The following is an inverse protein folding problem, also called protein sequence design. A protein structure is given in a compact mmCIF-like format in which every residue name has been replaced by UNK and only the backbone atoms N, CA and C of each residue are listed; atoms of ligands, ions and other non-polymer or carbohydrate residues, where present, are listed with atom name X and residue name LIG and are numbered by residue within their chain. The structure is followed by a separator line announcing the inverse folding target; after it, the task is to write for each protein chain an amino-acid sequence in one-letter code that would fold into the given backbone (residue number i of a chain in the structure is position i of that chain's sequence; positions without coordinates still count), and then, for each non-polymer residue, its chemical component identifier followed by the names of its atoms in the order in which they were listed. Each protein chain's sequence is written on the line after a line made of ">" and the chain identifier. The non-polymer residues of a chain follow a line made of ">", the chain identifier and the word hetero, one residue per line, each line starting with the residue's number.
data_IF_007867432415
#
_entry.id   IF_007867432415
#
_cell.length_a   1.000
_cell.length_b   1.000
_cell.length_c   1.000
_cell.angle_alpha   90.00
_cell.angle_beta   90.00
_cell.angle_gamma   90.00
#
_symmetry.space_group_name_H-M   'P 1'
#
loop_
_entity.id
_entity.type
_entity.pdbx_description
1 polymer ?
#
# COMPACT_ATOMS: atom_id res chain seq x y z
N UNK A 1 -17.63 -7.11 -18.89
CA UNK A 1 -19.15 -6.62 -18.55
C UNK A 1 -19.72 -6.20 -19.75
N UNK A 2 -19.14 -5.44 -20.58
CA UNK A 2 -20.09 -5.55 -21.65
C UNK A 2 -20.48 -7.02 -22.35
N UNK A 3 -19.60 -7.88 -22.23
CA UNK A 3 -19.69 -9.48 -22.93
C UNK A 3 -21.24 -10.34 -22.38
N UNK A 4 -21.29 -9.42 -21.31
CA UNK A 4 -22.63 -10.18 -20.31
C UNK A 4 -23.78 -9.53 -20.52
N UNK A 5 -23.81 -8.38 -21.01
CA UNK A 5 -24.67 -7.37 -20.86
C UNK A 5 -24.86 -6.85 -19.25
N UNK A 6 -25.42 -5.81 -19.36
CA UNK A 6 -25.81 -5.21 -18.28
C UNK A 6 -26.98 -5.04 -17.32
N UNK A 7 -27.09 -5.22 -16.12
CA UNK A 7 -28.23 -5.30 -15.37
C UNK A 7 -29.16 -3.89 -15.58
N UNK A 8 -30.35 -4.83 -16.47
CA UNK A 8 -31.31 -3.61 -16.78
C UNK A 8 -32.83 -3.28 -16.19
N UNK A 9 -33.16 -3.95 -15.23
CA UNK A 9 -34.31 -4.33 -13.97
C UNK A 9 -33.56 -5.14 -12.61
N UNK A 10 -34.17 -4.74 -12.05
CA UNK A 10 -34.35 -5.45 -10.58
C UNK A 10 -35.02 -6.83 -10.93
N UNK A 11 -34.13 -8.04 -10.17
CA UNK A 11 -34.53 -9.26 -10.41
C UNK A 11 -34.83 -9.77 -9.03
N UNK A 12 -35.89 -10.83 -9.07
CA UNK A 12 -35.83 -11.97 -7.77
C UNK A 12 -35.46 -13.18 -8.00
N UNK A 13 -34.90 -13.94 -7.22
CA UNK A 13 -34.93 -15.44 -7.16
C UNK A 13 -36.25 -15.82 -7.14
N UNK A 14 -36.08 -17.06 -7.81
CA UNK A 14 -37.21 -17.82 -7.90
C UNK A 14 -37.11 -19.55 -7.73
N UNK A 15 -37.23 -19.75 -6.53
CA UNK A 15 -36.95 -21.40 -5.92
C UNK A 15 -37.13 -22.19 -6.76
N UNK A 16 -38.37 -22.29 -6.89
CA UNK A 16 -39.72 -23.47 -7.87
C UNK A 16 -39.07 -23.60 -9.10
N UNK A 17 -38.28 -22.27 -9.24
CA UNK A 17 -37.67 -22.73 -11.19
C UNK A 17 -36.21 -22.14 -11.11
N UNK A 18 -36.00 -22.39 -10.21
CA UNK A 18 -34.07 -22.34 -10.22
C UNK A 18 -33.48 -20.95 -11.13
N UNK A 19 -34.10 -20.02 -11.09
CA UNK A 19 -33.91 -18.98 -12.02
C UNK A 19 -34.25 -17.21 -11.28
N UNK A 20 -33.96 -16.47 -12.09
CA UNK A 20 -33.67 -15.36 -11.73
C UNK A 20 -34.82 -14.77 -12.48
N UNK A 21 -35.83 -13.93 -11.61
CA UNK A 21 -36.81 -13.07 -12.49
C UNK A 21 -37.49 -11.75 -12.06
N UNK A 22 -37.76 -10.95 -13.48
CA UNK A 22 -37.73 -9.56 -12.96
C UNK A 22 -38.56 -9.23 -11.99
N UNK A 23 -38.25 -7.74 -11.74
CA UNK A 23 -39.47 -7.38 -10.30
C UNK A 23 -39.66 -6.20 -11.20
N UNK A 24 -40.54 -5.50 -10.83
CA UNK A 24 -40.43 -3.80 -10.83
C UNK A 24 -39.93 -2.97 -9.44
N UNK A 25 -39.12 -1.99 -9.31
CA UNK A 25 -38.99 -1.02 -8.58
C UNK A 25 -39.23 -1.00 -7.16
N UNK A 26 -40.58 -0.68 -7.17
CA UNK A 26 -41.58 -0.36 -6.08
C UNK A 26 -41.37 -2.22 -5.46
N UNK A 27 -41.32 -3.09 -6.40
CA UNK A 27 -41.28 -4.43 -5.41
C UNK A 27 -40.21 -5.12 -5.19
N UNK A 28 -39.03 -4.25 -5.45
CA UNK A 28 -37.61 -4.58 -4.98
C UNK A 28 -37.34 -4.03 -4.06
N UNK A 29 -37.69 -2.56 -3.75
CA UNK A 29 -37.67 -1.96 -2.52
C UNK A 29 -38.62 -2.34 -1.69
N UNK A 30 -39.90 -2.38 -1.77
CA UNK A 30 -40.70 -3.48 -0.76
C UNK A 30 -40.26 -4.67 -0.19
N UNK A 31 -39.57 -5.31 -1.00
CA UNK A 31 -38.91 -6.77 -0.82
C UNK A 31 -37.69 -6.59 0.17
N UNK A 32 -36.93 -5.76 0.02
CA UNK A 32 -36.22 -5.38 1.16
C UNK A 32 -36.63 -4.97 2.20
N UNK A 33 -37.66 -3.75 2.05
CA UNK A 33 -37.86 -3.02 3.29
C UNK A 33 -38.37 -4.44 4.20
N UNK A 34 -39.06 -5.39 3.77
CA UNK A 34 -39.82 -6.64 4.33
C UNK A 34 -38.86 -7.03 5.18
N UNK A 35 -37.70 -7.46 4.56
CA UNK A 35 -36.83 -8.63 4.96
C UNK A 35 -36.35 -7.91 6.48
N UNK A 36 -35.82 -6.77 5.92
CA UNK A 36 -34.95 -5.86 6.78
C UNK A 36 -35.85 -5.52 8.42
N UNK A 37 -37.09 -5.08 7.99
CA UNK A 37 -37.97 -4.70 9.31
C UNK A 37 -38.19 -6.11 10.24
N UNK A 38 -38.17 -7.41 9.52
CA UNK A 38 -38.11 -8.46 9.84
C UNK A 38 -37.05 -9.06 10.90
N UNK A 39 -36.13 -8.65 10.57
CA UNK A 39 -35.11 -9.07 11.44
C UNK A 39 -35.04 -8.67 12.94
N UNK A 40 -34.82 -9.15 13.35
CA UNK A 40 -34.82 -9.32 15.34
C UNK A 40 -33.84 -7.80 16.07
N UNK A 41 -32.70 -7.77 14.75
CA UNK A 41 -31.78 -6.63 15.25
C UNK A 41 -31.00 -6.08 14.27
N UNK A 42 -31.11 -4.83 13.72
CA UNK A 42 -30.47 -4.18 12.76
C UNK A 42 -29.18 -4.58 12.68
N UNK A 43 -28.23 -5.14 13.55
CA UNK A 43 -27.22 -5.85 13.53
C UNK A 43 -26.72 -7.15 12.65
N UNK A 44 -28.08 -7.83 12.48
CA UNK A 44 -28.00 -9.13 11.90
C UNK A 44 -28.36 -8.74 10.30
N UNK A 45 -28.45 -7.65 9.97
CA UNK A 45 -27.90 -7.17 8.64
C UNK A 45 -26.72 -6.47 8.14
N UNK A 46 -26.03 -6.73 7.12
CA UNK A 46 -24.58 -6.60 6.99
C UNK A 46 -24.91 -5.58 5.44
N UNK A 47 -24.30 -4.53 5.31
CA UNK A 47 -24.10 -3.59 4.16
C UNK A 47 -22.55 -2.77 3.73
N UNK A 48 -22.73 -4.10 2.92
CA UNK A 48 -21.49 -4.20 2.27
C UNK A 48 -21.27 -2.73 0.98
N UNK A 49 -20.68 -2.11 0.89
CA UNK A 49 -20.33 -1.27 0.01
C UNK A 49 -18.93 -1.51 -0.85
N UNK A 50 -18.75 -0.62 -1.94
CA UNK A 50 -18.32 -1.04 -2.80
C UNK A 50 -16.74 0.06 -2.97
N UNK A 51 -15.56 -0.12 -2.98
CA UNK A 51 -14.75 1.15 -3.31
C UNK A 51 -15.08 1.60 -4.65
N UNK A 52 -15.80 0.77 -5.92
CA UNK A 52 -15.94 1.46 -7.17
C UNK A 52 -17.73 2.65 -6.78
N UNK A 53 -18.13 3.31 -5.97
CA UNK A 53 -19.13 3.84 -5.57
C UNK A 53 -18.64 5.01 -5.65
N UNK A 54 -19.68 6.28 -5.85
CA UNK A 54 -19.41 7.58 -5.93
C UNK A 54 -19.31 8.02 -4.26
N UNK A 55 -18.78 8.91 -4.09
CA UNK A 55 -18.56 9.99 -2.52
C UNK A 55 -20.24 9.97 -1.73
N UNK A 56 -20.87 10.52 -3.28
CA UNK A 56 -22.15 10.93 -2.58
C UNK A 56 -22.94 9.40 -2.51
N UNK A 57 -23.30 8.60 -3.14
CA UNK A 57 -23.40 7.39 -2.94
C UNK A 57 -23.19 6.50 -1.95
N UNK A 58 -22.11 6.31 -1.67
CA UNK A 58 -21.77 6.14 -0.37
C UNK A 58 -22.35 6.42 0.87
N UNK A 59 -22.32 8.19 0.56
CA UNK A 59 -22.57 8.62 1.69
C UNK A 59 -24.32 8.86 2.27
N UNK A 60 -24.75 8.52 1.15
CA UNK A 60 -26.75 8.54 1.11
C UNK A 60 -26.66 7.19 1.83
N UNK A 61 -25.84 5.82 1.04
CA UNK A 61 -25.78 4.49 2.06
C UNK A 61 -25.74 4.41 3.36
N UNK A 62 -24.69 5.03 3.71
CA UNK A 62 -24.37 5.26 4.99
C UNK A 62 -25.59 5.55 6.04
N UNK A 63 -25.78 6.69 5.97
CA UNK A 63 -26.58 7.01 6.31
C UNK A 63 -28.44 6.33 6.26
N UNK A 64 -28.54 6.26 5.38
CA UNK A 64 -29.40 4.99 5.39
C UNK A 64 -29.68 3.82 6.29
N UNK A 65 -28.34 3.57 6.23
CA UNK A 65 -28.42 2.33 7.38
C UNK A 65 -28.28 2.51 8.89
N UNK A 66 -27.02 3.49 8.93
CA UNK A 66 -27.54 4.17 10.06
C UNK A 66 -28.61 4.55 10.95
N UNK A 67 -29.10 5.17 9.92
CA UNK A 67 -31.01 5.39 10.25
C UNK A 67 -31.56 4.08 10.44
N UNK A 68 -31.76 3.09 9.78
CA UNK A 68 -31.98 1.93 10.05
C UNK A 68 -31.52 0.87 11.47
N UNK A 69 -30.51 1.72 12.09
CA UNK A 69 -29.83 1.21 13.40
C UNK A 69 -28.74 0.44 12.98
N UNK A 70 -27.77 0.46 12.54
CA UNK A 70 -26.82 -0.43 12.70
C UNK A 70 -25.42 0.29 12.19
N UNK A 71 -24.44 0.21 12.53
CA UNK A 71 -22.79 0.58 11.70
C UNK A 71 -22.31 -0.75 11.50
N UNK A 72 -22.66 -2.02 10.88
CA UNK A 72 -22.38 -3.23 10.65
C UNK A 72 -22.31 -2.91 8.66
N UNK A 73 -20.84 -2.22 9.02
CA UNK A 73 -20.35 -1.65 7.23
C UNK A 73 -18.84 -2.39 6.99
N UNK A 74 -19.14 -3.71 6.14
CA UNK A 74 -17.72 -4.08 6.31
C UNK A 74 -17.76 -3.24 4.59
N UNK A 75 -16.32 -3.09 4.36
CA UNK A 75 -15.97 -2.94 3.55
C UNK A 75 -15.12 -3.25 2.93
N UNK A 76 -14.42 -2.93 0.97
CA UNK A 76 -13.47 -3.68 0.61
C UNK A 76 -11.87 -3.49 1.07
N UNK A 77 -12.17 -2.04 1.71
CA UNK A 77 -10.99 -1.46 2.56
C UNK A 77 -10.17 -2.27 3.86
N UNK A 78 -11.32 -2.57 4.68
CA UNK A 78 -10.74 -3.46 5.59
C UNK A 78 -9.85 -4.98 5.20
N UNK A 79 -9.82 -5.72 4.23
CA UNK A 79 -8.66 -6.65 3.52
C UNK A 79 -7.83 -6.06 3.25
N UNK A 80 -7.37 -4.71 2.55
CA UNK A 80 -6.15 -4.01 2.21
C UNK A 80 -5.59 -3.33 2.61
N UNK A 81 -6.43 -2.14 3.16
CA UNK A 81 -5.94 -0.76 4.34
C UNK A 81 -5.59 -0.26 5.48
N UNK A 82 -7.16 -1.56 6.11
CA UNK A 82 -7.12 -1.80 7.87
C UNK A 82 -5.82 -1.32 8.88
N UNK A 83 -5.07 -2.37 8.08
CA UNK A 83 -3.26 -2.37 8.95
C UNK A 83 -2.69 -1.33 8.63
N UNK A 84 -2.56 -0.74 7.38
CA UNK A 84 -2.04 0.42 7.60
C UNK A 84 -2.69 1.87 8.00
N UNK A 85 -4.16 1.76 7.56
CA UNK A 85 -4.87 2.59 8.92
C UNK A 85 -4.39 3.10 9.96
N UNK A 86 -4.63 1.97 10.96
CA UNK A 86 -4.58 1.75 12.11
C UNK A 86 -2.59 2.09 12.68
N UNK A 87 -1.62 1.04 11.88
CA UNK A 87 -0.30 1.82 12.23
C UNK A 87 0.16 3.35 11.63
N UNK A 88 -0.44 4.10 10.42
CA UNK A 88 -0.16 5.30 10.25
C UNK A 88 -0.75 6.52 11.07
N UNK A 89 -2.18 5.79 11.67
CA UNK A 89 -2.77 6.85 12.65
C UNK A 89 -2.19 6.50 13.76
N UNK A 90 -1.08 5.47 14.21
CA UNK A 90 -0.59 5.58 15.55
C UNK A 90 0.68 5.99 15.36
N UNK A 91 1.53 6.11 14.07
CA UNK A 91 2.80 6.70 14.31
C UNK A 91 2.84 8.14 13.45
N UNK A 92 1.58 8.49 12.58
CA UNK A 92 2.01 9.71 11.81
C UNK A 92 0.68 10.59 11.90
N UNK A 93 -0.40 9.90 13.16
CA UNK A 93 -2.11 10.55 13.16
C UNK A 93 -2.43 10.72 11.67
N UNK A 94 -2.38 9.92 10.94
CA UNK A 94 -3.56 9.99 9.28
C UNK A 94 -2.98 8.74 8.76
N UNK A 95 -4.16 7.73 8.84
CA UNK A 95 -4.39 6.90 8.04
C UNK A 95 -4.11 6.62 6.74
N UNK A 96 -3.88 7.59 5.71
CA UNK A 96 -3.82 7.58 4.44
C UNK A 96 -2.61 8.24 3.81
N UNK A 97 -2.47 7.88 2.63
CA UNK A 97 -1.05 8.37 1.95
C UNK A 97 -1.00 9.92 2.69
N UNK A 98 0.89 10.24 2.40
CA UNK A 98 0.89 11.60 3.36
C UNK A 98 1.54 12.49 1.84
N UNK A 99 2.08 11.77 1.37
CA UNK A 99 2.59 12.34 -0.54
C UNK A 99 1.65 12.37 -1.33
N UNK A 100 1.74 13.28 -2.48
CA UNK A 100 0.70 13.35 -3.56
C UNK A 100 1.64 12.76 -5.28
N UNK A 101 1.03 12.60 -6.07
CA UNK A 101 1.57 11.73 -7.13
C UNK A 101 3.20 13.16 -8.05
N UNK A 102 2.65 14.57 -7.60
CA UNK A 102 3.17 15.26 -8.09
C UNK A 102 4.98 15.25 -7.51
N UNK A 103 4.85 15.22 -5.88
CA UNK A 103 6.08 14.60 -5.57
C UNK A 103 7.27 13.50 -5.62
N UNK A 104 6.70 12.57 -6.63
CA UNK A 104 7.48 11.59 -7.08
C UNK A 104 8.79 12.82 -8.17
N UNK A 105 8.36 14.03 -8.60
CA UNK A 105 8.55 14.84 -9.12
C UNK A 105 10.25 15.07 -8.95
N UNK A 106 10.12 14.97 -7.16
CA UNK A 106 10.83 15.49 -6.44
C UNK A 106 11.71 14.51 -6.00
N UNK A 107 10.86 13.60 -5.58
CA UNK A 107 11.95 12.00 -4.53
C UNK A 107 13.45 12.00 -5.68
N UNK A 108 14.33 11.66 -4.71
CA UNK A 108 15.83 11.27 -4.97
C UNK A 108 15.62 9.57 -4.76
N UNK A 109 15.09 9.18 -3.52
CA UNK A 109 14.53 7.52 -3.52
C UNK A 109 13.34 7.60 -3.32
N UNK A 110 13.11 6.33 -3.85
CA UNK A 110 11.37 5.77 -3.82
C UNK A 110 11.54 4.07 -3.53
N UNK A 111 10.84 3.80 -2.68
CA UNK A 111 10.92 2.43 -2.11
C UNK A 111 9.34 1.95 -2.86
N UNK A 112 9.45 1.06 -2.94
CA UNK A 112 8.28 0.36 -3.50
C UNK A 112 8.75 -1.23 -3.13
N UNK A 113 7.54 -1.09 -1.70
CA UNK A 113 7.92 -2.46 -0.73
C UNK A 113 6.39 -3.09 -1.17
N UNK A 114 6.31 -4.71 -1.39
CA UNK A 114 5.54 -5.70 -1.24
C UNK A 114 3.78 -5.16 -2.49
N UNK A 115 4.29 -4.00 -3.41
CA UNK A 115 3.64 -4.07 -4.60
C UNK A 115 3.90 -4.35 -5.90
N UNK A 116 3.03 -4.50 -6.54
CA UNK A 116 3.37 -4.41 -8.13
C UNK A 116 2.56 -3.47 -8.85
N UNK A 117 2.92 -2.28 -9.11
CA UNK A 117 2.54 -1.35 -9.92
C UNK A 117 2.12 -1.64 -11.29
N UNK A 118 3.11 -2.80 -12.16
CA UNK A 118 2.76 -3.38 -13.49
C UNK A 118 1.23 -4.00 -13.59
N UNK A 119 0.53 -4.42 -12.69
CA UNK A 119 -0.70 -5.06 -12.59
C UNK A 119 -1.38 -4.00 -11.97
N UNK A 120 -1.47 -3.50 -11.14
CA UNK A 120 -1.94 -2.58 -9.68
C UNK A 120 -2.36 -1.02 -9.96
N UNK A 121 -1.29 -0.61 -10.08
CA UNK A 121 -1.06 0.44 -10.32
C UNK A 121 -0.35 1.37 -11.84
N UNK A 122 -0.87 0.89 -13.11
CA UNK A 122 0.27 1.34 -14.18
C UNK A 122 0.57 2.45 -14.52
N UNK A 123 -0.49 3.54 -13.57
CA UNK A 123 -0.13 4.76 -14.44
C UNK A 123 1.31 5.79 -12.91
N UNK A 124 1.59 4.45 -12.17
CA UNK A 124 2.92 4.37 -11.46
C UNK A 124 4.29 4.26 -11.90
N UNK A 125 3.94 3.52 -13.17
CA UNK A 125 5.26 3.61 -13.80
C UNK A 125 6.00 4.67 -14.61
N UNK A 126 5.08 5.39 -14.84
CA UNK A 126 5.61 6.34 -15.11
C UNK A 126 6.84 7.22 -14.70
N UNK A 127 6.02 7.67 -13.78
CA UNK A 127 6.69 8.76 -12.47
C UNK A 127 7.92 7.79 -11.77
N UNK A 128 8.05 6.19 -11.88
CA UNK A 128 9.47 5.33 -11.47
C UNK A 128 10.10 5.43 -12.64
N UNK A 129 9.81 5.65 -13.76
CA UNK A 129 10.65 5.62 -14.91
C UNK A 129 11.67 7.15 -14.99
N UNK A 130 10.72 8.22 -14.81
CA UNK A 130 11.22 9.46 -14.98
C UNK A 130 12.16 9.72 -13.56
N UNK A 131 11.87 9.03 -12.73
CA UNK A 131 12.97 9.32 -11.38
C UNK A 131 14.20 8.70 -11.87
N UNK A 132 13.88 7.02 -12.67
CA UNK A 132 15.33 6.69 -12.65
C UNK A 132 16.56 7.62 -13.82
N UNK A 133 14.96 7.95 -14.77
CA UNK A 133 16.31 8.89 -15.48
C UNK A 133 16.69 9.91 -15.03
N UNK A 134 15.63 10.64 -14.13
CA UNK A 134 16.37 12.00 -13.54
C UNK A 134 18.15 11.11 -12.43
N UNK A 135 17.65 10.03 -11.92
CA UNK A 135 19.08 9.50 -11.33
C UNK A 135 18.48 9.40 -9.54
N UNK A 136 17.40 9.28 -9.85
CA UNK A 136 16.59 8.76 -8.28
C UNK A 136 17.09 7.35 -8.54
N UNK A 137 17.34 7.20 -6.60
CA UNK A 137 16.79 5.44 -6.67
C UNK A 137 15.69 5.15 -6.34
N UNK A 138 15.72 3.84 -7.51
CA UNK A 138 14.22 3.58 -7.20
C UNK A 138 14.34 1.94 -6.70
N UNK A 139 14.59 1.42 -5.65
CA UNK A 139 14.09 0.31 -4.71
C UNK A 139 12.91 -0.53 -4.64
N UNK A 140 13.23 -1.52 -5.56
CA UNK A 140 12.07 -2.77 -5.21
C UNK A 140 12.20 -4.08 -4.08
N UNK A 141 11.08 -3.90 -3.44
CA UNK A 141 11.49 -5.02 -2.64
C UNK A 141 10.04 -5.35 -2.63
N UNK A 142 10.57 -7.02 -3.27
CA UNK A 142 9.33 -8.04 -3.40
C UNK A 142 9.72 -9.37 -3.66
N UNK A 143 8.89 -10.21 -3.17
CA UNK A 143 9.73 -11.70 -3.40
C UNK A 143 9.92 -12.37 -4.86
N UNK A 144 8.80 -11.61 -5.33
CA UNK A 144 8.37 -12.60 -6.74
C UNK A 144 8.90 -11.00 -8.14
N UNK A 145 9.89 -11.61 -8.92
CA UNK A 145 10.22 -10.50 -10.27
C UNK A 145 9.02 -10.34 -10.98
N UNK A 146 8.76 -8.69 -11.30
CA UNK A 146 7.97 -8.69 -12.30
C UNK A 146 8.14 -7.68 -13.07
N UNK A 147 7.64 -8.19 -14.59
CA UNK A 147 8.32 -7.44 -16.00
C UNK A 147 8.23 -5.67 -15.47
N UNK A 148 6.56 -4.95 -14.64
CA UNK A 148 6.50 -4.05 -14.63
C UNK A 148 7.70 -3.09 -13.69
N UNK A 149 7.96 -3.86 -12.85
CA UNK A 149 9.09 -3.81 -11.69
C UNK A 149 10.88 -3.82 -12.11
N UNK A 150 11.23 -4.54 -13.27
CA UNK A 150 12.03 -4.52 -14.23
C UNK A 150 11.93 -3.24 -15.38
N UNK A 151 11.37 -3.03 -16.01
CA UNK A 151 11.23 -2.68 -17.15
C UNK A 151 9.91 -2.13 -17.83
N UNK A 152 9.51 -1.11 -18.34
CA UNK A 152 8.97 -0.65 -19.00
C UNK A 152 8.60 -0.03 -20.58
N UNK A 153 7.54 -0.23 -21.26
CA UNK A 153 7.68 0.33 -22.30
C UNK A 153 6.38 1.51 -22.47
N UNK A 154 6.73 2.90 -22.76
CA UNK A 154 5.67 3.49 -22.80
C UNK A 154 4.51 3.56 -23.90
N UNK A 155 3.40 3.56 -23.92
CA UNK A 155 2.70 2.91 -24.74
C UNK A 155 2.23 4.26 -25.41
N UNK A 156 2.42 5.77 -24.94
CA UNK A 156 2.05 7.20 -25.80
C UNK A 156 3.11 7.34 -26.37
N UNK A 157 4.33 6.82 -26.28
CA UNK A 157 6.08 7.76 -26.65
C UNK A 157 6.07 6.82 -27.96
N UNK A 158 6.02 7.86 -29.21
CA UNK A 158 5.88 6.77 -30.42
C UNK A 158 7.44 6.13 -30.86
N UNK A 159 8.69 7.04 -30.40
CA UNK A 159 9.59 6.31 -30.67
C UNK A 159 10.31 5.12 -29.83
N UNK A 160 9.73 4.89 -28.89
CA UNK A 160 10.09 3.74 -28.02
C UNK A 160 8.91 2.45 -28.74
N UNK A 161 7.72 2.73 -28.82
CA UNK A 161 7.02 1.81 -29.70
C UNK A 161 7.44 1.41 -30.81
N UNK A 162 7.95 2.38 -31.87
CA UNK A 162 8.85 1.90 -33.14
C UNK A 162 9.81 1.43 -32.90
N UNK A 163 10.19 1.41 -31.69
CA UNK A 163 11.95 0.78 -31.63
C UNK A 163 11.54 -0.35 -30.44
N UNK A 164 10.52 -0.98 -30.31
CA UNK A 164 10.09 -1.89 -29.07
C UNK A 164 11.27 -1.83 -28.08
N UNK A 165 11.98 -0.64 -27.75
CA UNK A 165 12.39 -0.14 -26.38
C UNK A 165 12.12 -0.31 -25.20
N UNK A 166 12.20 -0.43 -24.19
CA UNK A 166 11.97 -0.56 -22.23
C UNK A 166 13.25 0.56 -22.06
N UNK A 167 13.21 1.07 -21.16
CA UNK A 167 13.94 1.99 -20.16
C UNK A 167 13.20 0.80 -18.41
N UNK A 168 14.33 0.83 -17.54
CA UNK A 168 14.95 0.10 -16.07
C UNK A 168 13.83 1.05 -15.47
N UNK A 169 12.65 0.39 -14.56
CA UNK A 169 12.15 1.17 -13.21
C UNK A 169 12.57 1.34 -12.36
N UNK A 170 13.37 0.37 -12.37
CA UNK A 170 14.28 0.78 -10.61
C UNK A 170 15.67 0.56 -10.74
N UNK A 171 16.58 1.12 -9.80
CA UNK A 171 17.55 0.64 -9.62
C UNK A 171 18.58 -0.29 -8.81
N UNK A 172 18.01 -0.71 -8.06
CA UNK A 172 17.56 -2.11 -7.33
C UNK A 172 16.45 -2.92 -7.11
N UNK A 173 16.76 -4.27 -6.56
CA UNK A 173 15.57 -5.24 -6.51
C UNK A 173 16.07 -6.15 -5.60
N UNK A 174 15.55 -6.35 -4.52
CA UNK A 174 15.34 -7.45 -3.07
C UNK A 174 14.31 -8.09 -3.07
N UNK A 175 14.91 -9.17 -2.58
CA UNK A 175 13.76 -10.58 -2.68
C UNK A 175 13.71 -10.81 -1.15
N UNK A 176 13.14 -10.57 -0.41
CA UNK A 176 13.34 -10.97 0.97
C UNK A 176 12.24 -12.07 0.74
N UNK A 177 12.76 -13.10 1.99
CA UNK A 177 11.45 -14.11 2.22
C UNK A 177 9.96 -13.71 2.71
N UNK A 178 9.38 -14.35 2.41
CA UNK A 178 7.90 -13.99 3.08
C UNK A 178 7.71 -14.00 4.07
N UNK A 179 7.71 -12.31 4.73
CA UNK A 179 7.05 -12.06 5.73
C UNK A 179 8.29 -11.66 5.96
N UNK A 180 9.72 -11.21 5.63
CA UNK A 180 11.20 -10.79 5.54
C UNK A 180 11.31 -9.03 5.58
N UNK A 181 10.48 -8.71 5.13
CA UNK A 181 10.42 -7.29 4.85
C UNK A 181 10.44 -6.31 6.06
N UNK A 182 10.11 -6.66 7.31
CA UNK A 182 10.01 -6.24 8.68
C UNK A 182 11.63 -6.19 8.95
N UNK A 183 12.57 -7.29 8.80
CA UNK A 183 13.19 -7.90 9.20
C UNK A 183 14.79 -6.49 8.23
N UNK A 184 14.01 -6.57 7.11
CA UNK A 184 14.90 -5.59 5.82
C UNK A 184 14.82 -4.28 6.54
N UNK A 185 13.63 -4.18 7.00
CA UNK A 185 13.54 -2.57 7.41
C UNK A 185 14.55 -2.48 8.73
N UNK A 186 14.18 -3.31 9.55
CA UNK A 186 14.96 -3.31 11.35
C UNK A 186 16.81 -3.15 10.70
N UNK A 187 16.91 -3.84 9.93
CA UNK A 187 18.31 -4.47 9.06
C UNK A 187 18.67 -3.15 8.63
N UNK A 188 18.16 -2.07 7.67
CA UNK A 188 18.12 -0.78 7.30
C UNK A 188 18.04 0.19 8.50
N UNK A 189 17.77 0.11 9.39
CA UNK A 189 17.61 0.99 10.44
C UNK A 189 18.53 0.73 11.59
N UNK A 190 19.50 -0.47 11.64
CA UNK A 190 20.69 -1.00 12.64
C UNK A 190 21.50 -0.63 11.63
N UNK A 191 21.79 -0.58 10.55
CA UNK A 191 22.89 0.24 9.77
C UNK A 191 23.12 1.51 10.05
N UNK A 192 21.83 2.82 9.60
CA UNK A 192 21.75 3.74 9.94
C UNK A 192 22.51 4.37 11.21
N UNK A 193 22.05 3.64 12.27
CA UNK A 193 22.25 3.73 13.67
C UNK A 193 24.04 3.34 14.13
N UNK A 194 24.69 2.17 13.29
CA UNK A 194 25.58 2.27 13.56
C UNK A 194 26.56 2.90 13.10
N UNK A 195 26.15 3.51 11.54
CA UNK A 195 27.51 5.06 11.04
C UNK A 195 26.66 6.34 11.52
N UNK A 196 25.44 6.03 12.45
CA UNK A 196 25.13 7.65 13.39
C UNK A 196 26.35 7.52 14.53
N UNK A 197 26.62 6.21 14.79
CA UNK A 197 27.77 6.43 15.93
C UNK A 197 29.19 6.52 15.11
N UNK A 198 29.27 5.67 13.96
CA UNK A 198 30.29 5.92 13.45
C UNK A 198 30.86 7.58 13.21
N UNK A 199 30.21 8.09 12.38
CA UNK A 199 30.30 9.67 12.52
C UNK A 199 30.16 10.56 13.58
N UNK A 200 29.74 10.22 14.32
CA UNK A 200 29.49 11.01 16.37
C UNK A 200 31.04 10.85 16.50
N UNK A 201 31.51 9.77 16.53
CA UNK A 201 33.05 8.81 16.95
C UNK A 201 34.06 9.57 15.82
N UNK A 202 34.08 9.78 14.66
CA UNK A 202 34.83 10.68 13.41
C UNK A 202 34.57 12.54 13.60
N UNK A 203 33.54 13.08 14.64
CA UNK A 203 33.14 14.09 14.10
C UNK A 203 32.95 14.65 12.46
N UNK A 204 32.09 13.58 12.24
CA UNK A 204 31.59 14.12 10.52
C UNK A 204 30.15 14.52 10.75
N UNK A 205 29.45 14.67 10.00
CA UNK A 205 27.83 15.44 9.85
C UNK A 205 27.18 13.69 10.44
N UNK A 206 26.28 14.11 10.54
CA UNK A 206 25.19 13.12 11.24
C UNK A 206 24.65 12.79 10.55
N UNK A 207 24.08 11.21 10.73
CA UNK A 207 23.40 10.64 9.54
C UNK A 207 21.78 10.82 9.88
N UNK A 208 21.35 10.92 11.17
CA UNK A 208 20.42 11.60 11.66
C UNK A 208 19.88 12.75 12.06
N UNK A 209 18.66 13.68 11.31
CA UNK A 209 18.30 14.91 11.72
C UNK A 209 17.50 14.60 13.51
N UNK A 210 18.47 14.86 13.89
CA UNK A 210 18.52 15.21 15.46
C UNK A 210 17.42 16.12 16.11
N UNK A 211 17.37 17.42 15.04
CA UNK A 211 16.22 18.19 15.18
C UNK A 211 15.04 18.00 15.01
N UNK A 212 14.95 17.25 14.06
CA UNK A 212 13.26 16.69 14.06
C UNK A 212 13.20 15.38 14.67
N UNK A 213 13.91 15.14 14.94
CA UNK A 213 13.21 13.47 16.43
C UNK A 213 13.25 14.18 17.25
N UNK A 214 14.16 14.97 17.71
CA UNK A 214 13.87 15.87 19.35
C UNK A 214 12.71 16.84 19.45
N UNK A 215 11.96 17.18 18.09
CA UNK A 215 10.94 18.28 18.26
C UNK A 215 9.67 17.28 17.94
N UNK A 216 9.46 16.45 16.66
CA UNK A 216 8.51 15.81 16.32
C UNK A 216 8.23 14.61 16.11
N UNK A 217 9.23 13.81 17.32
CA UNK A 217 9.05 12.10 17.30
C UNK A 217 8.62 11.91 18.71
N UNK A 218 8.09 11.13 19.31
CA UNK A 218 8.57 9.93 20.57
C UNK A 218 8.70 8.58 20.24
N UNK A 219 9.58 8.60 21.41
CA UNK A 219 9.59 6.92 21.96
C UNK A 219 11.28 6.58 20.69
N UNK A 220 11.97 7.71 20.82
CA UNK A 220 12.98 6.86 19.89
C UNK A 220 13.74 6.59 20.75
N UNK A 221 14.75 6.45 21.95
CA UNK A 221 15.53 6.03 22.71
C UNK A 221 14.89 4.68 22.86
N UNK A 222 13.81 4.34 22.90
CA UNK A 222 13.18 3.02 23.55
C UNK A 222 13.36 2.00 21.82
N UNK A 223 12.98 2.91 20.41
CA UNK A 223 13.17 2.19 19.34
C UNK A 223 14.69 1.68 19.22
N UNK A 224 15.38 3.37 19.41
CA UNK A 224 16.81 2.78 19.24
C UNK A 224 17.60 1.31 20.00
N UNK A 225 16.98 1.03 21.30
CA UNK A 225 17.54 -0.25 22.10
C UNK A 225 16.88 -1.39 21.69
N UNK A 226 15.74 -1.02 21.42
CA UNK A 226 14.78 -2.36 20.01
C UNK A 226 15.84 -2.64 19.19
N UNK A 227 16.55 -1.61 18.32
CA UNK A 227 17.54 -1.84 17.18
C UNK A 227 18.60 -2.87 17.70
N UNK A 228 19.51 -2.02 18.66
CA UNK A 228 20.72 -2.70 19.07
C UNK A 228 20.14 -3.95 19.85
N UNK A 229 19.33 -4.63 20.30
CA UNK A 229 18.73 -6.33 20.71
C UNK A 229 18.54 -7.00 19.70
N UNK A 230 18.39 -6.34 18.23
CA UNK A 230 18.03 -7.26 17.04
C UNK A 230 19.35 -7.66 16.86
N UNK A 231 19.83 -9.40 16.74
CA UNK A 231 20.94 -9.78 16.32
C UNK A 231 21.05 -9.56 14.60
N UNK A 232 22.18 -9.33 14.38
CA UNK A 232 22.58 -9.38 12.78
C UNK A 232 21.78 -10.78 12.24
N UNK A 233 22.62 -11.86 12.47
CA UNK A 233 21.88 -13.26 12.14
C UNK A 233 20.73 -13.60 11.95
N UNK A 234 19.46 -13.06 13.30
CA UNK A 234 18.56 -12.84 12.97
C UNK A 234 17.50 -12.04 11.69
N UNK A 235 18.24 -11.32 11.85
CA UNK A 235 17.90 -10.26 10.61
C UNK A 235 18.27 -10.87 9.30
N UNK A 236 19.19 -11.73 9.09
CA UNK A 236 19.98 -12.15 7.83
C UNK A 236 19.09 -13.45 7.60
N UNK A 237 18.86 -13.65 8.77
CA UNK A 237 17.96 -15.44 8.79
C UNK A 237 16.58 -15.15 8.55
N UNK A 238 15.44 -14.24 9.22
CA UNK A 238 14.15 -13.61 8.73
C UNK A 238 14.10 -13.02 7.83
N UNK A 239 14.86 -12.10 7.12
CA UNK A 239 15.10 -11.75 5.78
C UNK A 239 15.06 -12.05 4.69
N UNK A 240 15.76 -13.46 4.67
CA UNK A 240 16.28 -13.74 3.21
C UNK A 240 17.01 -13.12 2.46
N UNK A 241 17.37 -12.12 3.10
CA UNK A 241 18.79 -11.21 2.40
C UNK A 241 20.13 -11.66 2.86
N UNK A 242 21.19 -10.89 2.20
CA UNK A 242 22.36 -11.50 2.75
C UNK A 242 22.43 -9.82 3.51
N UNK A 243 23.42 -9.35 4.27
CA UNK A 243 24.00 -8.51 4.93
C UNK A 243 24.39 -7.27 4.23
N UNK A 244 25.10 -7.44 2.65
CA UNK A 244 25.61 -6.91 2.04
C UNK A 244 23.96 -6.40 1.16
N UNK A 245 23.13 -7.12 1.14
CA UNK A 245 22.04 -6.76 0.05
C UNK A 245 21.04 -5.03 1.38
N UNK A 246 21.22 -6.19 2.45
CA UNK A 246 20.82 -5.11 3.28
C UNK A 246 21.15 -3.93 3.67
N UNK A 247 22.41 -3.84 3.51
CA UNK A 247 23.51 -2.74 3.72
C UNK A 247 23.79 -1.95 2.31
N UNK A 248 23.48 -2.03 1.29
CA UNK A 248 23.03 -1.94 0.66
C UNK A 248 21.73 -0.78 0.06
N UNK A 249 20.35 -1.62 0.25
CA UNK A 249 19.21 -0.87 0.73
C UNK A 249 19.30 0.44 1.82
N UNK A 250 20.14 0.25 2.56
CA UNK A 250 20.08 1.20 3.79
C UNK A 250 21.17 2.22 3.15
N UNK A 251 22.21 2.34 2.83
CA UNK A 251 22.65 3.09 1.59
C UNK A 251 21.84 4.09 0.87
N UNK A 252 21.16 3.45 -0.05
CA UNK A 252 20.02 4.11 -0.95
C UNK A 252 19.24 4.66 0.21
N UNK A 253 18.64 4.27 1.09
CA UNK A 253 17.67 5.61 1.72
C UNK A 253 18.92 6.59 2.84
N UNK A 254 20.17 6.40 3.27
CA UNK A 254 20.98 7.52 3.93
C UNK A 254 21.03 8.44 2.99
N UNK A 255 21.25 7.94 1.35
CA UNK A 255 21.51 8.80 0.55
C UNK A 255 20.59 10.00 0.20
N UNK A 256 19.46 9.54 -0.29
CA UNK A 256 18.38 10.25 -0.36
C UNK A 256 17.74 11.58 0.77
N UNK A 257 17.45 12.49 0.31
CA UNK A 257 17.23 13.73 0.63
C UNK A 257 15.48 13.85 1.29
N UNK A 258 14.57 13.76 0.03
CA UNK A 258 13.64 13.27 -0.29
C UNK A 258 13.14 11.90 -0.76
N UNK A 259 12.44 11.16 0.52
CA UNK A 259 12.32 10.03 0.53
C UNK A 259 10.97 9.66 0.30
N UNK A 260 10.57 8.75 -0.51
CA UNK A 260 9.33 8.20 -0.69
C UNK A 260 9.26 6.56 -0.66
N UNK A 261 8.43 6.19 0.64
CA UNK A 261 7.94 4.84 1.12
C UNK A 261 6.45 4.32 0.41
N UNK A 262 6.81 3.66 -0.47
CA UNK A 262 5.65 3.08 -1.79
C UNK A 262 4.80 1.61 -1.33
N UNK A 263 3.60 1.23 -0.53
CA UNK A 263 3.67 0.36 -0.08
C UNK A 263 1.56 -0.17 -0.37
N UNK A 264 1.43 -1.66 -0.79
CA UNK A 264 0.00 -1.96 -0.69
C UNK A 264 0.09 -3.06 -0.49
N UNK A 265 -0.69 -3.92 -0.25
CA UNK A 265 -1.36 -5.16 -0.42
C UNK A 265 -0.15 -6.50 0.65
N UNK A 266 0.82 -6.24 0.09
CA UNK A 266 1.90 -7.40 -0.25
C UNK A 266 2.52 -7.02 1.14
N UNK A 267 1.95 -5.80 2.00
CA UNK A 267 3.25 -5.95 3.57
C UNK A 267 1.88 -6.25 4.40
N UNK A 268 0.38 -6.15 4.16
CA UNK A 268 -0.46 -5.56 5.05
C UNK A 268 -1.55 -6.56 5.37
N UNK A 269 -1.28 -7.82 4.84
CA UNK A 269 -2.37 -9.07 5.24
C UNK A 269 -1.58 -9.95 5.83
N UNK A 270 -0.60 -9.72 6.51
CA UNK A 270 0.15 -11.10 7.20
C UNK A 270 0.04 -11.35 8.97
N UNK A 271 0.22 -11.69 9.61
CA UNK A 271 -0.45 -11.83 10.92
C UNK A 271 0.50 -11.88 11.92
#
# INVERSE_FOLDING_TARGET
>A
LEYQGRLTEPMTYDAETDRYKPISWDGAFALIAKHLKNLPSPNMAEFYTSGRASNEAAYLYQLFVRAYGTNNFPDCSNMCHEASGVALSQSVGVGKGTVTFEDFEHADAIFVLGQNPGTNHPRMLEPLREAVQRGAQVVCVNPLKERGLERFQHPQHPVEMLTNGDRPTNTAYFRPALGGDMALLRGMAKFLLQWERDAQLANEPSVFDHAFLNEHTEGVLEYLAAIDDTSWDGIVEQSGLSLADIEQSARMYAKGKNVIMCWAMGITQHR
#
